data_IF_547993520657
#
_entry.id   IF_547993520657
#
_cell.length_a   1.000
_cell.length_b   1.000
_cell.length_c   1.000
_cell.angle_alpha   90.00
_cell.angle_beta   90.00
_cell.angle_gamma   90.00
#
_symmetry.space_group_name_H-M   'P 1'
#
loop_
_entity.id
_entity.type
_entity.pdbx_description
1 polymer ?
2 non-polymer ?
3 water ?
#
# COMPACT_ATOMS: atom_id res chain seq x y z
N UNK A 1 -7.09 -12.21 -10.55
CA UNK A 1 -6.16 -13.33 -10.16
C UNK A 1 -4.78 -12.77 -9.90
N UNK A 2 -4.12 -13.20 -8.81
CA UNK A 2 -2.71 -12.87 -8.65
C UNK A 2 -1.86 -14.05 -9.09
N UNK A 3 -0.72 -13.72 -9.68
CA UNK A 3 0.12 -14.67 -10.34
C UNK A 3 1.58 -14.59 -9.93
N UNK A 4 2.00 -13.58 -9.14
CA UNK A 4 3.40 -13.40 -8.83
C UNK A 4 3.73 -13.61 -7.37
N UNK A 5 4.82 -14.32 -7.15
CA UNK A 5 5.46 -14.39 -5.87
C UNK A 5 6.62 -13.40 -5.90
N UNK A 6 6.35 -12.18 -5.47
CA UNK A 6 7.38 -11.13 -5.45
C UNK A 6 8.45 -11.45 -4.41
N UNK A 7 9.70 -11.15 -4.73
CA UNK A 7 10.80 -11.39 -3.83
C UNK A 7 11.08 -10.12 -3.05
N UNK A 8 11.16 -10.26 -1.73
CA UNK A 8 11.49 -9.13 -0.88
C UNK A 8 12.94 -8.72 -1.03
N UNK A 9 13.22 -7.45 -0.78
CA UNK A 9 14.59 -6.94 -0.69
C UNK A 9 15.41 -7.78 0.31
N UNK A 10 16.57 -8.29 -0.13
CA UNK A 10 17.51 -8.93 0.80
C UNK A 10 18.02 -7.82 1.73
N UNK A 11 17.96 -8.08 3.00
CA UNK A 11 18.44 -7.06 3.91
C UNK A 11 17.50 -5.86 4.09
N UNK A 12 16.25 -5.97 3.64
CA UNK A 12 15.16 -5.06 3.96
C UNK A 12 15.30 -4.56 5.39
N UNK A 13 15.24 -3.25 5.58
CA UNK A 13 15.32 -2.61 6.89
C UNK A 13 13.93 -2.25 7.36
N UNK A 14 13.37 -3.12 8.19
CA UNK A 14 11.98 -2.95 8.61
C UNK A 14 11.78 -1.72 9.51
N UNK A 15 12.76 -1.40 10.35
CA UNK A 15 12.64 -0.24 11.23
C UNK A 15 12.54 1.07 10.44
N UNK A 16 13.31 1.15 9.37
CA UNK A 16 13.27 2.33 8.52
C UNK A 16 11.95 2.43 7.76
N UNK A 17 11.48 1.34 7.21
CA UNK A 17 10.24 1.35 6.43
C UNK A 17 9.03 1.64 7.31
N UNK A 18 8.95 0.92 8.43
CA UNK A 18 7.87 1.01 9.38
C UNK A 18 8.21 2.02 10.48
N UNK A 19 8.51 3.25 10.08
CA UNK A 19 8.99 4.27 11.01
C UNK A 19 7.91 5.25 11.44
N UNK A 20 6.67 5.03 11.00
CA UNK A 20 5.54 5.90 11.32
C UNK A 20 5.27 7.00 10.32
N UNK A 21 6.12 7.15 9.30
CA UNK A 21 5.94 8.23 8.33
C UNK A 21 5.03 7.73 7.18
N UNK A 22 4.73 8.65 6.28
CA UNK A 22 3.87 8.42 5.11
C UNK A 22 4.71 8.11 3.88
N UNK A 23 4.20 7.16 3.08
CA UNK A 23 4.67 6.85 1.75
C UNK A 23 3.56 7.20 0.76
N UNK A 24 3.92 7.88 -0.33
CA UNK A 24 3.00 8.23 -1.39
C UNK A 24 3.22 7.34 -2.59
N UNK A 25 2.15 6.84 -3.19
CA UNK A 25 2.26 6.14 -4.48
C UNK A 25 2.46 7.19 -5.57
N UNK A 26 3.54 7.11 -6.30
CA UNK A 26 3.80 8.00 -7.41
C UNK A 26 3.51 7.34 -8.76
N UNK A 27 3.60 6.02 -8.81
CA UNK A 27 3.41 5.28 -10.07
C UNK A 27 2.97 3.87 -9.74
N UNK A 28 2.13 3.28 -10.57
CA UNK A 28 1.66 1.92 -10.30
C UNK A 28 1.42 1.17 -11.58
N UNK A 29 1.37 -0.14 -11.44
CA UNK A 29 1.14 -1.04 -12.57
C UNK A 29 0.37 -2.23 -12.07
N UNK A 30 -0.78 -2.50 -12.64
CA UNK A 30 -1.51 -3.72 -12.33
C UNK A 30 -1.47 -4.64 -13.54
N UNK A 31 -1.01 -5.88 -13.32
CA UNK A 31 -0.90 -6.88 -14.38
C UNK A 31 -2.24 -7.24 -15.01
N UNK A 32 -3.31 -6.97 -14.28
CA UNK A 32 -4.69 -6.90 -14.80
C UNK A 32 -5.11 -5.43 -14.81
N UNK A 33 -4.78 -4.67 -15.87
CA UNK A 33 -4.92 -3.20 -15.83
C UNK A 33 -6.35 -2.69 -15.58
N UNK A 34 -7.39 -3.46 -15.95
CA UNK A 34 -8.77 -3.02 -15.72
C UNK A 34 -9.24 -3.09 -14.24
N UNK A 35 -8.42 -3.64 -13.35
CA UNK A 35 -8.77 -3.79 -11.94
C UNK A 35 -8.69 -2.48 -11.17
N UNK A 36 -7.86 -1.56 -11.66
CA UNK A 36 -7.67 -0.24 -11.05
C UNK A 36 -7.89 0.84 -12.12
N UNK A 37 -8.61 1.93 -11.76
CA UNK A 37 -8.79 3.01 -12.72
C UNK A 37 -7.44 3.59 -13.20
N UNK A 38 -7.44 4.13 -14.42
CA UNK A 38 -6.26 4.73 -15.05
C UNK A 38 -5.78 5.96 -14.28
N UNK A 39 -6.71 6.62 -13.60
CA UNK A 39 -6.43 7.76 -12.75
C UNK A 39 -6.79 7.37 -11.32
N UNK A 40 -5.80 7.35 -10.45
CA UNK A 40 -6.00 6.91 -9.08
C UNK A 40 -4.95 7.55 -8.17
N UNK A 41 -5.29 7.70 -6.87
CA UNK A 41 -4.44 8.34 -5.84
C UNK A 41 -4.32 7.34 -4.68
N UNK A 42 -3.14 7.19 -4.08
CA UNK A 42 -3.00 6.36 -2.89
C UNK A 42 -1.78 6.75 -2.11
N UNK A 43 -1.89 6.52 -0.80
CA UNK A 43 -0.79 6.74 0.13
C UNK A 43 -0.99 5.83 1.31
N UNK A 44 0.06 5.64 2.08
CA UNK A 44 0.00 4.77 3.25
C UNK A 44 0.97 5.24 4.32
N UNK A 45 0.58 5.03 5.56
CA UNK A 45 1.51 5.17 6.66
C UNK A 45 1.84 3.78 7.14
N UNK A 46 3.07 3.55 7.53
CA UNK A 46 3.56 2.26 7.98
C UNK A 46 4.37 2.50 9.25
N UNK A 47 4.05 1.79 10.33
CA UNK A 47 4.69 2.04 11.62
C UNK A 47 4.55 0.86 12.53
N UNK A 48 5.20 0.93 13.69
CA UNK A 48 4.85 0.10 14.85
C UNK A 48 4.12 0.97 15.90
N UNK A 49 3.01 0.46 16.40
CA UNK A 49 2.17 1.16 17.41
C UNK A 49 1.91 0.21 18.56
N UNK A 50 2.43 0.56 19.73
CA UNK A 50 2.27 -0.22 20.94
C UNK A 50 2.70 -1.65 20.66
N UNK A 51 3.83 -1.79 19.96
CA UNK A 51 4.46 -3.05 19.53
C UNK A 51 3.83 -3.88 18.43
N UNK A 52 2.80 -3.36 17.76
CA UNK A 52 2.10 -4.03 16.63
C UNK A 52 2.51 -3.39 15.27
N UNK A 53 2.85 -4.22 14.28
CA UNK A 53 3.21 -3.72 12.98
C UNK A 53 1.93 -3.27 12.27
N UNK A 54 1.89 -2.02 11.82
CA UNK A 54 0.62 -1.44 11.35
C UNK A 54 0.78 -0.74 10.03
N UNK A 55 -0.29 -0.78 9.25
CA UNK A 55 -0.38 0.07 8.08
C UNK A 55 -1.74 0.71 7.99
N UNK A 56 -1.77 1.96 7.54
CA UNK A 56 -3.02 2.67 7.25
C UNK A 56 -2.97 3.13 5.79
N UNK A 57 -3.94 2.67 5.02
CA UNK A 57 -3.88 2.75 3.60
C UNK A 57 -5.03 3.62 3.20
N UNK A 58 -4.72 4.52 2.29
CA UNK A 58 -5.66 5.47 1.73
C UNK A 58 -5.71 5.29 0.24
N UNK A 59 -6.90 5.32 -0.32
CA UNK A 59 -6.97 5.45 -1.75
C UNK A 59 -8.21 6.32 -2.16
N UNK A 60 -8.16 6.86 -3.38
CA UNK A 60 -9.06 7.91 -3.75
C UNK A 60 -9.11 7.91 -5.26
N UNK A 61 -10.32 7.75 -5.83
CA UNK A 61 -10.49 7.92 -7.23
C UNK A 61 -10.68 9.41 -7.47
N UNK A 62 -9.71 10.07 -8.15
CA UNK A 62 -9.78 11.52 -8.28
C UNK A 62 -10.91 12.04 -9.18
N UNK A 63 -11.58 11.13 -9.88
CA UNK A 63 -12.62 11.45 -10.87
C UNK A 63 -14.03 11.16 -10.32
N UNK A 64 -14.13 10.14 -9.47
CA UNK A 64 -15.42 9.81 -8.79
C UNK A 64 -15.49 10.34 -7.36
N UNK A 65 -14.33 10.62 -6.74
CA UNK A 65 -14.23 11.14 -5.36
C UNK A 65 -14.44 10.06 -4.31
N UNK A 66 -14.61 8.81 -4.72
CA UNK A 66 -14.76 7.72 -3.76
C UNK A 66 -13.50 7.65 -2.90
N UNK A 67 -13.67 7.54 -1.58
CA UNK A 67 -12.57 7.70 -0.63
C UNK A 67 -12.60 6.55 0.32
N UNK A 68 -11.45 5.91 0.57
CA UNK A 68 -11.34 4.74 1.40
C UNK A 68 -10.11 4.82 2.30
N UNK A 69 -10.31 4.54 3.58
CA UNK A 69 -9.22 4.28 4.51
C UNK A 69 -9.36 2.87 5.04
N UNK A 70 -8.22 2.16 5.02
CA UNK A 70 -8.08 0.82 5.56
C UNK A 70 -7.02 0.89 6.71
N UNK A 71 -7.14 0.01 7.71
CA UNK A 71 -6.12 -0.13 8.75
C UNK A 71 -5.86 -1.59 9.06
N UNK A 72 -4.59 -2.00 9.11
CA UNK A 72 -4.27 -3.38 9.35
C UNK A 72 -3.15 -3.48 10.34
N UNK A 73 -3.33 -4.48 11.19
CA UNK A 73 -2.30 -5.07 12.01
C UNK A 73 -1.64 -6.22 11.24
N UNK A 74 -0.50 -5.94 10.62
CA UNK A 74 0.18 -6.90 9.74
C UNK A 74 0.63 -8.16 10.48
N UNK A 75 0.66 -9.25 9.73
CA UNK A 75 1.29 -10.47 10.18
C UNK A 75 2.44 -10.81 9.23
N UNK A 76 3.47 -11.38 9.80
CA UNK A 76 4.73 -11.58 9.11
C UNK A 76 4.79 -12.96 8.49
N UNK A 77 5.00 -12.98 7.18
CA UNK A 77 5.32 -14.22 6.49
C UNK A 77 6.82 -14.46 6.39
N UNK A 78 7.56 -13.39 6.14
CA UNK A 78 9.04 -13.44 6.09
C UNK A 78 9.47 -11.98 6.09
N UNK A 79 10.75 -11.69 6.31
CA UNK A 79 11.22 -10.29 6.37
C UNK A 79 10.84 -9.60 5.07
N UNK A 80 10.03 -8.55 5.14
CA UNK A 80 9.60 -7.87 3.93
C UNK A 80 8.38 -8.42 3.19
N UNK A 81 7.71 -9.43 3.74
CA UNK A 81 6.49 -10.00 3.16
C UNK A 81 5.45 -10.19 4.26
N UNK A 82 4.31 -9.56 4.07
CA UNK A 82 3.28 -9.43 5.11
C UNK A 82 1.90 -9.77 4.59
N UNK A 83 1.04 -10.16 5.52
CA UNK A 83 -0.39 -10.34 5.28
C UNK A 83 -1.15 -9.30 6.13
N UNK A 84 -2.02 -8.52 5.48
CA UNK A 84 -2.73 -7.41 6.10
C UNK A 84 -4.24 -7.64 6.03
N UNK A 85 -4.82 -8.19 7.10
CA UNK A 85 -6.27 -8.30 7.23
C UNK A 85 -6.71 -6.91 7.65
N UNK A 86 -7.47 -6.24 6.80
CA UNK A 86 -7.81 -4.82 7.03
C UNK A 86 -9.23 -4.62 7.50
N UNK A 87 -9.39 -3.51 8.21
CA UNK A 87 -10.69 -2.98 8.57
C UNK A 87 -10.87 -1.66 7.83
N UNK A 88 -12.06 -1.45 7.29
CA UNK A 88 -12.39 -0.17 6.68
C UNK A 88 -12.79 0.79 7.79
N UNK A 89 -12.21 1.97 7.77
CA UNK A 89 -12.44 2.98 8.78
C UNK A 89 -12.67 4.33 8.13
N UNK A 90 -13.30 5.25 8.86
CA UNK A 90 -13.31 6.68 8.45
C UNK A 90 -11.91 7.25 8.76
N UNK A 91 -11.67 8.51 8.40
CA UNK A 91 -10.39 9.15 8.57
C UNK A 91 -9.94 9.26 10.00
N UNK A 92 -10.92 9.22 10.91
CA UNK A 92 -10.64 9.27 12.32
C UNK A 92 -10.43 7.90 12.99
N UNK A 93 -10.52 6.83 12.21
CA UNK A 93 -10.32 5.50 12.75
C UNK A 93 -11.57 4.77 13.22
N UNK A 94 -12.74 5.38 12.99
CA UNK A 94 -14.03 4.77 13.34
C UNK A 94 -14.32 3.57 12.41
N UNK A 95 -14.66 2.39 12.96
CA UNK A 95 -14.84 1.19 12.14
C UNK A 95 -16.11 1.26 11.31
N UNK A 96 -15.96 1.09 10.00
CA UNK A 96 -17.07 1.00 9.06
C UNK A 96 -17.31 -0.44 8.60
N UNK A 97 -16.21 -1.20 8.43
CA UNK A 97 -16.29 -2.63 8.12
C UNK A 97 -15.21 -3.30 8.95
N UNK A 98 -15.65 -4.18 9.85
CA UNK A 98 -14.76 -4.92 10.71
C UNK A 98 -13.83 -5.84 9.93
N UNK A 99 -12.74 -6.21 10.58
CA UNK A 99 -11.85 -7.25 10.05
C UNK A 99 -12.67 -8.52 9.78
N UNK A 100 -12.41 -9.16 8.65
CA UNK A 100 -13.08 -10.42 8.37
C UNK A 100 -12.12 -11.21 7.53
N UNK A 101 -11.92 -12.56 7.83
CA UNK A 101 -10.82 -13.40 7.33
C UNK A 101 -10.53 -13.21 5.82
N UNK A 102 -11.56 -13.06 5.00
CA UNK A 102 -11.39 -13.00 3.54
C UNK A 102 -10.90 -11.69 2.90
N UNK A 103 -10.88 -10.61 3.69
CA UNK A 103 -10.54 -9.22 3.34
C UNK A 103 -9.11 -9.00 3.78
N UNK A 104 -8.17 -9.18 2.86
CA UNK A 104 -6.76 -8.95 3.17
C UNK A 104 -5.97 -8.63 1.92
N UNK A 105 -4.86 -7.93 2.09
CA UNK A 105 -3.87 -7.89 1.03
C UNK A 105 -2.58 -8.48 1.55
N UNK A 106 -1.80 -9.02 0.61
CA UNK A 106 -0.40 -9.29 0.87
C UNK A 106 0.40 -8.08 0.42
N UNK A 107 1.58 -7.97 1.01
CA UNK A 107 2.39 -6.78 0.91
C UNK A 107 3.86 -7.17 0.97
N UNK A 108 4.54 -6.99 -0.14
CA UNK A 108 5.95 -7.33 -0.25
C UNK A 108 6.77 -6.12 -0.65
N UNK A 109 7.84 -5.86 0.09
CA UNK A 109 8.72 -4.72 -0.19
C UNK A 109 9.90 -5.26 -0.99
N UNK A 110 9.90 -5.00 -2.29
CA UNK A 110 10.89 -5.50 -3.23
C UNK A 110 12.19 -4.69 -3.18
N UNK A 111 12.07 -3.42 -2.85
CA UNK A 111 13.20 -2.49 -2.78
C UNK A 111 12.76 -1.35 -1.87
N UNK A 112 13.66 -0.87 -1.03
CA UNK A 112 13.41 0.33 -0.23
C UNK A 112 14.72 0.97 0.10
N UNK A 113 14.67 2.28 0.18
CA UNK A 113 15.74 3.07 0.79
C UNK A 113 15.08 4.14 1.63
N UNK A 114 15.81 5.17 2.00
CA UNK A 114 15.24 6.14 2.91
C UNK A 114 14.11 6.96 2.30
N UNK A 115 14.12 7.14 0.98
CA UNK A 115 13.18 8.00 0.31
C UNK A 115 12.23 7.34 -0.66
N UNK A 116 12.48 6.08 -1.03
CA UNK A 116 11.77 5.46 -2.12
C UNK A 116 11.59 3.97 -1.86
N UNK A 117 10.62 3.37 -2.56
CA UNK A 117 10.36 1.95 -2.44
C UNK A 117 9.62 1.44 -3.64
N UNK A 118 9.74 0.13 -3.83
CA UNK A 118 8.94 -0.63 -4.83
C UNK A 118 8.27 -1.75 -4.08
N UNK A 119 6.93 -1.81 -4.13
CA UNK A 119 6.17 -2.87 -3.47
C UNK A 119 5.27 -3.61 -4.47
N UNK A 120 4.98 -4.88 -4.14
CA UNK A 120 3.96 -5.67 -4.79
C UNK A 120 2.85 -5.90 -3.78
N UNK A 121 1.60 -5.83 -4.21
CA UNK A 121 0.50 -6.27 -3.36
C UNK A 121 -0.43 -7.13 -4.20
N UNK A 122 -1.10 -8.04 -3.50
CA UNK A 122 -2.26 -8.80 -4.01
C UNK A 122 -3.40 -8.58 -3.03
N UNK A 123 -4.42 -7.86 -3.49
CA UNK A 123 -5.60 -7.59 -2.70
C UNK A 123 -6.64 -8.68 -2.90
N UNK A 124 -7.22 -9.08 -1.78
CA UNK A 124 -8.35 -9.97 -1.80
C UNK A 124 -9.51 -9.30 -1.05
N UNK A 125 -10.67 -9.23 -1.70
CA UNK A 125 -11.90 -8.84 -0.97
C UNK A 125 -12.89 -9.99 -1.19
N UNK A 126 -12.88 -10.98 -0.29
CA UNK A 126 -13.62 -12.24 -0.47
C UNK A 126 -12.97 -13.13 -1.52
N UNK A 127 -13.79 -13.70 -2.41
CA UNK A 127 -13.28 -14.51 -3.53
C UNK A 127 -12.71 -13.68 -4.68
N UNK A 128 -12.79 -12.36 -4.60
CA UNK A 128 -12.33 -11.46 -5.66
C UNK A 128 -10.99 -10.83 -5.30
N UNK A 129 -10.17 -10.50 -6.29
CA UNK A 129 -8.89 -9.82 -6.03
C UNK A 129 -8.65 -8.70 -7.03
N UNK A 130 -7.67 -7.85 -6.71
CA UNK A 130 -7.32 -6.71 -7.56
C UNK A 130 -6.09 -6.93 -8.42
N UNK A 131 -5.66 -8.18 -8.59
CA UNK A 131 -4.58 -8.49 -9.50
C UNK A 131 -3.23 -8.25 -8.88
N UNK A 132 -2.17 -8.64 -9.58
CA UNK A 132 -0.87 -8.18 -9.05
C UNK A 132 -0.72 -6.70 -9.29
N UNK A 133 -0.50 -5.93 -8.23
CA UNK A 133 -0.36 -4.49 -8.32
C UNK A 133 0.98 -4.10 -7.76
N UNK A 134 1.82 -3.49 -8.59
CA UNK A 134 3.10 -2.96 -8.16
C UNK A 134 2.98 -1.48 -7.98
N UNK A 135 3.70 -0.92 -7.03
CA UNK A 135 3.70 0.51 -6.78
C UNK A 135 5.07 1.02 -6.45
N UNK A 136 5.41 2.15 -7.07
CA UNK A 136 6.58 2.95 -6.71
C UNK A 136 6.11 3.96 -5.68
N UNK A 137 6.82 4.00 -4.56
CA UNK A 137 6.54 4.91 -3.45
C UNK A 137 7.64 5.93 -3.30
N UNK A 138 7.29 7.10 -2.76
CA UNK A 138 8.26 8.10 -2.33
C UNK A 138 7.79 8.75 -1.06
N UNK A 139 8.73 9.24 -0.27
CA UNK A 139 8.44 10.06 0.89
C UNK A 139 7.90 11.43 0.53
N UNK A 140 8.19 11.89 -0.68
CA UNK A 140 7.70 13.17 -1.16
C UNK A 140 6.67 12.92 -2.24
N UNK A 141 5.56 13.57 -2.00
CA UNK A 141 4.41 13.49 -2.83
C UNK A 141 4.73 13.78 -4.30
N UNK A 142 5.61 14.72 -4.56
CA UNK A 142 5.88 15.04 -5.97
C UNK A 142 7.10 14.46 -6.69
N UNK A 143 7.84 13.55 -6.04
CA UNK A 143 9.13 13.13 -6.54
C UNK A 143 9.00 12.19 -7.70
N UNK A 144 9.66 12.58 -8.78
CA UNK A 144 9.98 11.71 -9.90
C UNK A 144 10.84 10.55 -9.42
N UNK A 145 10.58 9.38 -9.97
CA UNK A 145 11.30 8.21 -9.58
C UNK A 145 12.78 8.34 -9.96
N UNK A 146 13.63 8.08 -8.98
CA UNK A 146 15.07 8.05 -9.16
C UNK A 146 15.59 6.76 -9.71
N UNK A 147 16.89 6.79 -9.98
CA UNK A 147 17.57 5.66 -10.57
C UNK A 147 17.54 4.41 -9.70
N UNK A 148 17.63 4.54 -8.38
CA UNK A 148 17.62 3.34 -7.56
C UNK A 148 16.31 2.56 -7.74
N UNK A 149 15.16 3.22 -7.59
CA UNK A 149 13.89 2.51 -7.68
C UNK A 149 13.62 2.08 -9.11
N UNK A 150 14.00 2.90 -10.10
CA UNK A 150 13.75 2.49 -11.48
C UNK A 150 14.59 1.24 -11.83
N UNK A 151 15.81 1.18 -11.32
CA UNK A 151 16.63 0.01 -11.53
C UNK A 151 16.03 -1.21 -10.83
N UNK A 152 15.46 -1.04 -9.63
CA UNK A 152 14.75 -2.14 -8.97
C UNK A 152 13.55 -2.62 -9.79
N UNK A 153 12.84 -1.72 -10.48
CA UNK A 153 11.76 -2.14 -11.37
C UNK A 153 12.34 -3.04 -12.47
N UNK A 154 13.44 -2.62 -13.09
CA UNK A 154 14.11 -3.45 -14.08
C UNK A 154 14.59 -4.80 -13.51
N UNK A 155 15.07 -4.80 -12.26
CA UNK A 155 15.57 -6.03 -11.61
C UNK A 155 14.44 -7.03 -11.35
N UNK A 156 13.22 -6.52 -11.22
CA UNK A 156 12.03 -7.36 -11.10
C UNK A 156 11.49 -7.83 -12.46
N UNK A 157 12.24 -7.54 -13.54
CA UNK A 157 11.86 -7.86 -14.92
C UNK A 157 10.55 -7.16 -15.31
N UNK A 158 10.41 -5.91 -14.84
CA UNK A 158 9.33 -5.03 -15.24
C UNK A 158 9.90 -3.84 -15.99
N UNK A 159 9.01 -3.12 -16.66
CA UNK A 159 9.40 -1.93 -17.39
C UNK A 159 8.73 -0.70 -16.78
N UNK A 160 9.54 0.16 -16.20
CA UNK A 160 9.00 1.36 -15.56
C UNK A 160 8.18 2.23 -16.52
N UNK A 161 8.54 2.21 -17.80
CA UNK A 161 7.80 2.93 -18.81
C UNK A 161 6.32 2.56 -18.85
N UNK A 162 5.98 1.37 -18.41
CA UNK A 162 4.59 0.93 -18.43
C UNK A 162 3.82 1.37 -17.19
N UNK A 163 4.50 1.79 -16.14
CA UNK A 163 3.80 2.22 -14.94
C UNK A 163 3.01 3.50 -15.20
N UNK A 164 1.83 3.58 -14.58
CA UNK A 164 0.97 4.75 -14.68
C UNK A 164 1.36 5.70 -13.56
N UNK A 165 1.52 6.97 -13.89
CA UNK A 165 1.83 8.01 -12.93
C UNK A 165 0.58 8.45 -12.22
N UNK A 166 0.69 8.82 -10.94
CA UNK A 166 -0.40 9.46 -10.21
C UNK A 166 -0.25 10.98 -10.13
N UNK A 167 0.78 11.52 -10.75
CA UNK A 167 1.14 12.93 -10.53
C UNK A 167 0.20 13.95 -11.20
N UNK A 168 -0.55 13.56 -12.22
CA UNK A 168 -1.45 14.52 -12.87
C UNK A 168 -2.89 14.39 -12.43
N UNK A 169 -3.11 13.84 -11.23
CA UNK A 169 -4.46 13.57 -10.75
C UNK A 169 -4.97 14.57 -9.74
N UNK A 170 -4.18 15.59 -9.42
CA UNK A 170 -4.58 16.57 -8.44
C UNK A 170 -4.80 15.96 -7.05
N UNK A 171 -4.00 14.93 -6.73
CA UNK A 171 -4.10 14.20 -5.46
C UNK A 171 -3.72 15.09 -4.30
N UNK A 172 -4.53 15.08 -3.23
CA UNK A 172 -4.17 15.70 -1.95
C UNK A 172 -4.42 14.67 -0.87
N UNK A 173 -3.62 14.73 0.18
CA UNK A 173 -3.53 13.67 1.16
C UNK A 173 -3.62 14.27 2.56
N UNK A 174 -4.38 13.62 3.44
CA UNK A 174 -4.47 14.01 4.84
C UNK A 174 -3.41 13.23 5.59
N UNK A 175 -2.21 13.79 5.62
CA UNK A 175 -1.06 13.15 6.29
C UNK A 175 -1.29 12.90 7.76
N UNK A 176 -1.95 13.85 8.41
CA UNK A 176 -2.20 13.73 9.82
C UNK A 176 -3.13 12.58 10.13
N UNK A 177 -4.20 12.42 9.34
CA UNK A 177 -5.10 11.28 9.52
C UNK A 177 -4.33 9.98 9.30
N UNK A 178 -3.52 9.89 8.25
CA UNK A 178 -2.77 8.65 8.01
C UNK A 178 -1.88 8.27 9.16
N UNK A 179 -1.15 9.23 9.72
CA UNK A 179 -0.30 8.91 10.88
C UNK A 179 -1.12 8.48 12.09
N UNK A 180 -2.19 9.17 12.39
CA UNK A 180 -2.93 8.84 13.60
C UNK A 180 -3.70 7.53 13.43
N UNK A 181 -4.01 7.13 12.19
CA UNK A 181 -4.65 5.85 11.97
C UNK A 181 -3.79 4.67 12.37
N UNK A 182 -2.46 4.84 12.42
CA UNK A 182 -1.57 3.76 12.85
C UNK A 182 -1.90 3.25 14.23
N UNK A 183 -2.50 4.09 15.06
CA UNK A 183 -2.83 3.67 16.41
C UNK A 183 -4.20 3.00 16.52
N UNK A 184 -4.96 2.91 15.42
CA UNK A 184 -6.38 2.59 15.50
C UNK A 184 -6.69 1.18 15.08
X LIG B 1 18.23 7.85 -6.28
X LIG B 1 17.27 6.75 -6.60
X LIG B 1 18.36 8.15 -4.81
X LIG B 1 19.58 7.54 -6.84
X LIG B 1 17.72 9.11 -6.96
#
# INVERSE_FOLDING_TARGET
ACTKNAIAQTGFNKDKYFNGDVWYVTDYLDLEPDDVPKRYCAALAAGTASGKLKEALYHYDPKTQDTFYDVSELQVESLGKYTANFKKVDKNGNVKVAVTAGNYYTFTVMYADDSSALIHTCLHKGNKDLGDLYAVLNRNKDAAAGDKVKSAVSAATLEFSKFISTKENNCAYDNDSLKSLLTK
PO4 P O1 O2 O3 O4
#
